data_IF_579711862150
#
_entry.id   IF_579711862150
#
_cell.length_a   1.000
_cell.length_b   1.000
_cell.length_c   1.000
_cell.angle_alpha   90.00
_cell.angle_beta   90.00
_cell.angle_gamma   90.00
#
_symmetry.space_group_name_H-M   'P 1'
#
loop_
_entity.id
_entity.type
_entity.pdbx_description
1 polymer ?
#
# COMPACT_ATOMS: atom_id res chain seq x y z
N UNK A 1 -0.80 -0.40 -13.30
CA UNK A 1 -2.30 0.48 -12.44
C UNK A 1 -3.52 -0.85 -12.85
N UNK A 2 -4.07 -1.49 -11.58
CA UNK A 2 -4.62 -2.57 -11.72
C UNK A 2 -5.97 -1.32 -11.28
N UNK A 3 -7.33 -0.88 -12.19
CA UNK A 3 -8.11 -0.08 -12.54
C UNK A 3 -8.85 -1.47 -12.47
N UNK A 4 -9.75 -2.08 -11.23
CA UNK A 4 -10.25 -2.39 -10.71
C UNK A 4 -11.73 -1.82 -10.88
N UNK A 5 -12.40 -1.83 -12.15
CA UNK A 5 -14.24 -1.28 -12.40
C UNK A 5 -14.66 -1.87 -11.77
N UNK A 6 -15.61 -1.52 -10.86
CA UNK A 6 -16.71 -2.77 -10.02
C UNK A 6 -17.81 -3.15 -10.78
N UNK A 7 -17.60 -3.76 -11.52
CA UNK A 7 -18.76 -4.36 -12.27
C UNK A 7 -19.63 -5.31 -11.71
N UNK A 8 -19.45 -5.63 -10.49
CA UNK A 8 -20.09 -6.70 -9.72
C UNK A 8 -21.17 -5.22 -8.92
N UNK A 9 -21.11 -4.30 -8.86
CA UNK A 9 -21.84 -3.10 -8.22
C UNK A 9 -21.91 -2.18 -8.61
N UNK A 10 -23.19 -2.19 -8.76
CA UNK A 10 -24.09 -1.68 -10.32
C UNK A 10 -24.15 -0.09 -9.58
N UNK A 11 -24.37 -0.13 -8.33
CA UNK A 11 -24.10 1.37 -7.75
C UNK A 11 -22.85 2.46 -8.15
N UNK A 12 -21.82 1.91 -7.38
CA UNK A 12 -20.78 2.13 -7.44
C UNK A 12 -20.30 2.67 -8.63
N UNK A 13 -20.66 1.48 -10.03
CA UNK A 13 -20.16 1.39 -11.33
C UNK A 13 -21.04 2.50 -12.39
N UNK A 14 -22.10 3.02 -11.64
CA UNK A 14 -22.89 4.21 -12.23
C UNK A 14 -22.27 5.40 -11.83
N UNK A 15 -22.24 5.14 -10.38
CA UNK A 15 -21.07 6.72 -9.85
C UNK A 15 -19.80 7.22 -10.85
N UNK A 16 -18.76 5.75 -11.20
CA UNK A 16 -17.72 5.82 -12.48
C UNK A 16 -18.62 6.53 -13.64
N UNK A 17 -19.51 5.92 -13.98
CA UNK A 17 -19.77 6.04 -15.43
C UNK A 17 -20.53 8.21 -15.57
N UNK A 18 -21.18 7.54 -14.08
CA UNK A 18 -21.41 9.48 -14.13
C UNK A 18 -20.30 10.22 -14.05
N UNK A 19 -19.57 9.92 -12.72
CA UNK A 19 -18.18 10.90 -12.77
C UNK A 19 -17.29 10.94 -14.09
N UNK A 20 -17.54 9.79 -14.65
CA UNK A 20 -16.78 10.87 -16.72
C UNK A 20 -17.33 11.24 -17.00
N UNK A 21 -18.68 11.30 -17.27
CA UNK A 21 -19.46 11.96 -17.88
C UNK A 21 -19.80 13.15 -17.73
N UNK A 22 -19.60 13.28 -16.62
CA UNK A 22 -19.77 15.14 -15.52
C UNK A 22 -20.91 15.87 -15.87
N UNK A 23 -21.65 15.54 -16.34
CA UNK A 23 -22.85 16.34 -17.22
C UNK A 23 -24.14 15.89 -16.27
N UNK A 24 -24.81 17.18 -15.56
CA UNK A 24 -26.44 17.09 -14.99
C UNK A 24 -27.38 16.26 -15.78
N UNK A 25 -27.48 15.73 -17.19
CA UNK A 25 -28.62 15.20 -17.63
C UNK A 25 -27.79 14.66 -18.78
N UNK A 26 -28.15 13.65 -19.09
CA UNK A 26 -27.93 12.98 -20.21
C UNK A 26 -28.85 11.97 -21.51
N UNK A 27 -29.31 12.31 -22.52
CA UNK A 27 -30.23 11.75 -23.08
C UNK A 27 -29.41 10.18 -23.20
N UNK A 28 -30.68 9.31 -23.50
CA UNK A 28 -30.74 7.34 -23.13
C UNK A 28 -29.71 7.06 -24.06
N UNK A 29 -30.23 7.86 -25.48
CA UNK A 29 -29.11 7.32 -26.69
C UNK A 29 -27.35 7.70 -26.28
N UNK A 30 -26.85 8.89 -26.16
CA UNK A 30 -26.03 9.20 -25.89
C UNK A 30 -24.86 8.34 -25.14
N UNK A 31 -25.97 8.54 -23.33
CA UNK A 31 -25.48 7.38 -22.50
C UNK A 31 -25.02 5.97 -22.81
N UNK A 32 -25.98 5.11 -23.62
CA UNK A 32 -25.59 4.29 -24.02
C UNK A 32 -24.19 4.30 -24.95
N UNK A 33 -24.28 5.23 -26.34
CA UNK A 33 -23.42 4.98 -27.07
C UNK A 33 -21.77 5.25 -26.12
N UNK A 34 -22.03 6.51 -25.34
CA UNK A 34 -20.82 6.85 -24.81
C UNK A 34 -20.05 5.34 -23.55
N UNK A 35 -21.21 4.66 -22.87
CA UNK A 35 -20.40 3.63 -22.12
C UNK A 35 -20.66 2.35 -23.17
N UNK A 36 -20.91 2.35 -24.35
CA UNK A 36 -20.56 0.91 -24.90
C UNK A 36 -19.33 1.26 -26.36
N UNK A 37 -19.59 2.58 -26.52
CA UNK A 37 -18.49 2.57 -27.63
C UNK A 37 -17.17 3.70 -27.12
N UNK A 38 -17.58 4.69 -26.26
CA UNK A 38 -16.81 5.59 -26.28
C UNK A 38 -15.13 5.24 -25.13
N UNK A 39 -16.37 4.53 -23.85
CA UNK A 39 -15.91 3.93 -23.08
C UNK A 39 -15.28 2.65 -23.02
N UNK A 40 -15.92 2.20 -24.07
CA UNK A 40 -16.00 0.24 -23.91
C UNK A 40 -16.25 -0.45 -23.17
N UNK A 41 -17.00 -0.50 -21.73
CA UNK A 41 -17.20 -0.60 -21.08
C UNK A 41 -18.08 -2.24 -21.14
N UNK A 42 -19.23 -1.89 -21.46
CA UNK A 42 -20.00 -3.26 -21.56
C UNK A 42 -20.61 -2.99 -23.21
N UNK A 43 -21.00 -4.40 -23.82
CA UNK A 43 -22.11 -4.11 -25.23
C UNK A 43 -23.17 -3.55 -25.19
N UNK A 44 -23.61 -2.76 -25.99
CA UNK A 44 -24.76 -2.14 -26.61
C UNK A 44 -26.01 -2.46 -25.57
N UNK A 45 -26.46 -3.77 -25.65
CA UNK A 45 -27.14 -4.68 -25.34
C UNK A 45 -27.19 -4.48 -23.55
N UNK A 46 -25.80 -5.20 -22.82
CA UNK A 46 -25.74 -5.21 -21.36
C UNK A 46 -26.10 -3.69 -21.02
N UNK A 47 -25.40 -2.51 -21.88
CA UNK A 47 -25.79 -1.51 -21.61
C UNK A 47 -27.11 -0.81 -21.19
N UNK A 48 -28.12 -0.91 -22.37
CA UNK A 48 -29.38 -1.13 -22.60
C UNK A 48 -29.81 -1.73 -21.36
N UNK A 49 -29.71 -2.77 -21.23
CA UNK A 49 -30.37 -3.37 -19.75
C UNK A 49 -29.84 -2.61 -18.32
N UNK A 50 -28.78 -2.64 -17.94
CA UNK A 50 -27.84 -1.76 -17.40
C UNK A 50 -28.47 -0.56 -16.84
N UNK A 51 -28.84 0.72 -17.85
CA UNK A 51 -29.28 1.55 -18.29
C UNK A 51 -30.97 1.10 -17.46
N UNK A 52 -31.65 0.70 -18.15
CA UNK A 52 -33.02 0.02 -17.78
C UNK A 52 -33.45 -0.45 -16.28
N UNK A 53 -32.46 -0.99 -15.86
CA UNK A 53 -32.30 -1.46 -14.52
C UNK A 53 -32.22 -0.41 -13.49
N UNK A 54 -31.48 0.66 -14.37
CA UNK A 54 -30.78 1.44 -13.21
C UNK A 54 -32.40 2.89 -12.86
N UNK A 55 -32.80 2.84 -14.06
CA UNK A 55 -34.47 3.50 -13.64
C UNK A 55 -35.68 2.69 -12.92
N UNK A 56 -35.26 1.65 -13.48
CA UNK A 56 -36.75 0.80 -13.10
C UNK A 56 -36.47 0.75 -11.36
N UNK A 57 -34.94 1.06 -10.72
CA UNK A 57 -34.64 1.12 -9.35
C UNK A 57 -34.16 2.47 -8.95
N UNK A 58 -34.59 3.55 -9.23
CA UNK A 58 -35.21 4.53 -9.37
C UNK A 58 -33.68 5.21 -8.97
N UNK A 59 -32.80 4.60 -9.73
CA UNK A 59 -31.20 5.12 -9.59
C UNK A 59 -31.13 6.46 -10.46
N UNK A 60 -31.98 5.85 -11.52
CA UNK A 60 -31.90 7.09 -12.61
C UNK A 60 -33.25 7.95 -12.97
N UNK A 61 -33.58 8.88 -12.87
CA UNK A 61 -34.98 9.62 -13.61
C UNK A 61 -34.95 9.70 -14.89
N UNK A 62 -36.02 9.78 -15.84
CA UNK A 62 -36.36 9.79 -17.09
C UNK A 62 -37.38 11.03 -17.23
N UNK A 63 -37.33 12.16 -17.43
CA UNK A 63 -37.90 13.02 -18.08
C UNK A 63 -38.91 12.73 -19.33
N UNK A 64 -39.73 13.98 -19.60
CA UNK A 64 -40.57 14.07 -20.42
C UNK A 64 -39.94 14.02 -22.08
N UNK A 65 -38.56 14.56 -21.56
CA UNK A 65 -37.70 14.30 -23.01
C UNK A 65 -36.84 13.52 -23.42
N UNK A 66 -37.04 12.23 -22.92
CA UNK A 66 -35.85 11.44 -22.48
C UNK A 66 -34.65 11.56 -22.12
N UNK A 67 -34.29 12.62 -21.56
CA UNK A 67 -33.02 13.01 -20.66
C UNK A 67 -33.24 12.19 -19.54
N UNK A 68 -31.87 12.12 -19.04
CA UNK A 68 -31.46 11.04 -17.87
C UNK A 68 -31.04 11.66 -17.11
N UNK A 69 -31.47 11.67 -15.44
CA UNK A 69 -30.36 12.94 -14.35
C UNK A 69 -30.50 11.64 -13.63
N UNK A 70 -29.69 11.74 -12.22
CA UNK A 70 -29.21 10.97 -10.96
C UNK A 70 -30.76 11.19 -10.43
N UNK A 71 -31.28 10.37 -9.51
CA UNK A 71 -31.79 10.31 -8.72
C UNK A 71 -31.45 11.52 -7.58
N UNK A 72 -32.39 12.37 -6.73
CA UNK A 72 -31.66 13.12 -5.71
C UNK A 72 -30.60 12.60 -4.62
N UNK A 73 -31.55 11.03 -4.11
CA UNK A 73 -30.34 10.14 -3.41
C UNK A 73 -29.92 9.98 -4.03
N UNK A 74 -29.71 9.61 -5.17
CA UNK A 74 -28.06 8.97 -5.84
C UNK A 74 -27.30 10.52 -6.00
N UNK A 75 -28.08 11.51 -6.39
CA UNK A 75 -27.31 12.66 -6.33
C UNK A 75 -26.08 13.06 -5.37
N UNK A 76 -26.69 12.68 -4.45
CA UNK A 76 -26.33 13.22 -3.10
C UNK A 76 -25.31 11.54 -2.44
N UNK A 77 -25.37 10.89 -3.02
CA UNK A 77 -24.77 9.46 -3.01
C UNK A 77 -23.48 10.06 -3.54
N UNK A 78 -23.73 10.45 -4.72
CA UNK A 78 -22.35 10.46 -5.41
C UNK A 78 -21.36 11.45 -4.74
N UNK A 79 -22.09 12.79 -4.34
CA UNK A 79 -21.00 13.91 -4.00
C UNK A 79 -20.74 13.18 -2.72
N UNK A 80 -21.16 12.61 -1.59
CA UNK A 80 -20.72 11.93 -0.58
C UNK A 80 -19.41 10.88 -1.06
N UNK A 81 -19.56 10.01 -2.07
CA UNK A 81 -18.64 9.00 -2.58
C UNK A 81 -17.19 10.03 -3.66
N UNK A 82 -17.47 10.85 -4.07
CA UNK A 82 -16.20 12.11 -4.40
C UNK A 82 -15.81 12.14 -3.36
N UNK A 83 -16.37 12.71 -2.12
CA UNK A 83 -15.44 13.26 -1.05
C UNK A 83 -14.67 12.20 -0.49
N UNK A 84 -15.25 11.36 -0.15
CA UNK A 84 -14.44 10.11 0.30
C UNK A 84 -13.48 9.73 -0.47
N UNK A 85 -13.09 9.61 -1.74
CA UNK A 85 -12.39 9.21 -3.11
C UNK A 85 -11.19 10.18 -2.67
N UNK A 86 -11.41 11.50 -2.78
CA UNK A 86 -10.86 12.23 -2.78
C UNK A 86 -10.07 12.90 -1.86
N UNK A 87 -10.38 12.26 -0.07
CA UNK A 87 -9.63 12.58 0.52
C UNK A 87 -8.14 11.10 0.77
N UNK A 88 -9.39 10.02 0.59
CA UNK A 88 -8.19 8.64 0.34
C UNK A 88 -7.05 9.28 -0.67
N UNK A 89 -7.24 9.83 -1.70
CA UNK A 89 -6.30 9.60 -2.82
C UNK A 89 -5.32 11.10 -2.49
N UNK A 90 -6.16 12.25 -2.10
CA UNK A 90 -4.90 13.01 -1.07
C UNK A 90 -4.09 12.74 0.32
N UNK A 91 -4.45 11.48 0.86
CA UNK A 91 -3.97 10.24 1.77
C UNK A 91 -2.93 9.78 1.40
N UNK A 92 -2.95 8.96 -0.23
CA UNK A 92 -1.97 8.17 -0.56
C UNK A 92 -0.81 9.43 -0.98
N UNK A 93 -1.39 10.11 -2.04
CA UNK A 93 -0.54 11.27 -2.36
C UNK A 93 0.40 11.55 -1.47
N UNK A 94 0.06 12.40 -0.05
CA UNK A 94 0.77 12.29 0.87
C UNK A 94 1.48 11.32 1.44
N UNK A 95 1.39 10.51 1.68
CA UNK A 95 1.98 8.94 2.21
C UNK A 95 3.05 9.02 0.78
N UNK A 96 3.24 9.07 0.05
CA UNK A 96 3.97 8.86 -0.93
C UNK A 96 4.97 9.48 -1.11
N UNK A 97 4.51 11.14 -0.86
CA UNK A 97 5.13 11.98 -0.59
C UNK A 97 6.44 11.43 0.36
N UNK A 98 6.04 11.33 1.66
CA UNK A 98 6.62 11.04 2.99
C UNK A 98 7.88 9.82 2.76
N UNK A 99 6.93 8.58 2.08
CA UNK A 99 7.79 7.78 1.53
C UNK A 99 9.24 8.42 0.84
N UNK A 100 8.85 8.79 -0.34
CA UNK A 100 9.89 9.62 -0.81
C UNK A 100 10.63 9.81 -0.06
N UNK A 101 10.74 11.12 0.40
CA UNK A 101 11.25 12.05 1.59
C UNK A 101 12.32 10.96 2.53
N UNK A 102 11.59 10.16 3.10
CA UNK A 102 12.32 8.70 3.57
C UNK A 102 13.70 8.30 2.94
N UNK A 103 12.99 7.50 1.53
CA UNK A 103 14.11 6.63 0.78
C UNK A 103 15.21 8.12 0.75
N UNK A 104 14.92 8.95 0.16
CA UNK A 104 15.72 9.98 0.18
C UNK A 104 17.14 9.96 0.85
N UNK A 105 16.46 10.99 2.42
CA UNK A 105 17.39 11.14 3.45
C UNK A 105 17.99 9.66 3.81
N UNK A 106 17.57 8.36 3.50
CA UNK A 106 18.65 7.49 3.90
C UNK A 106 19.36 7.17 2.67
N UNK A 107 19.18 7.74 1.04
CA UNK A 107 20.24 7.08 0.14
C UNK A 107 21.14 8.37 0.31
N UNK A 108 20.73 9.98 0.25
CA UNK A 108 21.84 10.96 0.17
C UNK A 108 22.41 11.18 1.34
N UNK A 109 21.87 10.88 2.61
CA UNK A 109 22.78 11.16 4.00
C UNK A 109 23.86 10.02 4.02
N UNK A 110 24.77 10.27 4.20
CA UNK A 110 25.56 9.94 4.47
C UNK A 110 26.30 10.63 6.31
N UNK A 111 25.46 11.37 6.43
CA UNK A 111 25.31 12.35 7.63
C UNK A 111 25.04 11.46 8.99
N UNK A 112 24.47 10.41 9.12
CA UNK A 112 24.51 9.93 10.80
C UNK A 112 24.74 8.31 10.74
N UNK A 113 25.31 7.77 11.53
CA UNK A 113 25.61 6.43 11.60
C UNK A 113 24.70 5.24 11.28
N UNK A 114 23.24 5.73 11.55
CA UNK A 114 21.90 4.73 11.09
C UNK A 114 22.05 4.49 9.71
N UNK A 115 22.16 5.69 8.88
CA UNK A 115 22.02 5.59 7.54
C UNK A 115 22.99 4.96 7.03
N UNK A 116 24.46 5.33 7.63
CA UNK A 116 25.70 4.03 6.65
C UNK A 116 25.27 2.93 6.87
N UNK A 117 24.85 2.86 8.17
CA UNK A 117 25.15 0.85 8.64
C UNK A 117 23.56 0.41 7.84
N UNK A 118 22.22 0.78 7.42
CA UNK A 118 21.34 0.66 7.01
C UNK A 118 21.28 -0.28 5.31
N UNK A 119 22.37 1.30 5.19
CA UNK A 119 22.56 1.04 3.81
C UNK A 119 23.73 -0.13 3.42
N UNK A 120 24.30 -0.14 4.30
CA UNK A 120 25.38 -1.48 4.01
C UNK A 120 24.37 -2.80 3.94
N UNK A 121 23.35 -2.88 4.51
CA UNK A 121 22.61 -4.26 4.54
C UNK A 121 21.38 -4.23 3.84
N UNK A 122 21.37 -3.16 2.74
CA UNK A 122 20.48 -2.81 2.01
C UNK A 122 20.41 -2.05 0.58
N UNK A 123 19.95 -2.14 -0.47
CA UNK A 123 19.87 -1.42 -1.34
C UNK A 123 18.84 -0.48 -1.88
N UNK A 124 18.81 0.50 -2.86
CA UNK A 124 18.05 1.66 -2.71
C UNK A 124 16.31 0.90 -3.21
N UNK A 125 16.42 -0.54 -3.97
CA UNK A 125 15.02 -0.92 -4.40
C UNK A 125 14.15 -1.31 -2.75
N UNK A 126 15.31 -2.07 -1.77
CA UNK A 126 14.70 -2.48 -0.66
C UNK A 126 14.61 -1.29 0.09
N UNK A 127 15.18 -0.42 0.21
CA UNK A 127 14.47 0.77 0.77
C UNK A 127 13.38 1.06 0.61
N UNK A 128 13.05 1.30 -0.76
CA UNK A 128 11.92 2.13 -1.22
C UNK A 128 10.81 0.94 -1.02
N UNK A 129 11.00 -0.36 -1.11
CA UNK A 129 9.74 -1.68 -0.57
C UNK A 129 9.91 -1.45 0.83
N UNK A 130 10.54 -1.05 1.70
CA UNK A 130 10.64 -1.15 3.05
C UNK A 130 9.41 0.00 3.34
N UNK A 131 9.83 1.27 3.46
CA UNK A 131 8.92 2.37 3.40
C UNK A 131 7.66 2.40 3.43
N UNK A 132 7.33 1.37 1.95
CA UNK A 132 5.83 0.97 1.99
C UNK A 132 5.37 -0.16 2.99
N UNK A 133 6.18 -0.74 3.50
CA UNK A 133 5.54 -1.55 5.16
C UNK A 133 5.17 -0.70 6.20
N UNK A 134 4.01 -0.96 6.46
CA UNK A 134 3.30 -0.21 7.72
C UNK A 134 4.19 -0.65 9.16
N UNK A 135 4.35 1.09 9.60
CA UNK A 135 4.80 0.33 11.49
C UNK A 135 3.93 -0.23 11.97
N UNK A 136 2.40 -0.21 11.76
CA UNK A 136 1.77 -1.07 12.79
C UNK A 136 1.57 -2.34 12.04
N UNK A 137 2.64 -2.75 11.33
CA UNK A 137 2.37 -4.31 10.58
C UNK A 137 3.54 -5.11 11.59
N UNK A 138 4.00 -4.45 12.26
CA UNK A 138 5.30 -4.48 13.43
C UNK A 138 4.97 -5.12 14.85
N UNK A 139 4.77 -6.06 15.15
CA UNK A 139 4.53 -6.74 16.73
C UNK A 139 5.84 -6.51 17.53
N UNK A 140 6.35 -5.41 18.42
CA UNK A 140 7.59 -5.75 18.79
C UNK A 140 7.27 -6.59 20.03
N UNK A 141 8.15 -7.62 20.35
CA UNK A 141 8.15 -8.79 21.29
C UNK A 141 8.86 -7.90 22.27
N UNK A 142 10.25 -7.71 21.64
CA UNK A 142 11.38 -8.26 22.93
C UNK A 142 12.40 -6.51 21.89
N UNK A 143 13.16 -6.03 22.84
CA UNK A 143 13.78 -4.80 22.19
C UNK A 143 14.68 -4.54 23.39
N UNK A 144 15.97 -5.20 23.61
CA UNK A 144 16.65 -4.71 24.88
C UNK A 144 18.08 -5.07 24.62
N UNK A 145 18.71 -3.71 24.70
CA UNK A 145 20.53 -4.11 24.49
C UNK A 145 21.28 -4.97 25.18
N UNK A 146 20.95 -4.88 26.65
CA UNK A 146 21.44 -5.26 27.61
C UNK A 146 21.40 -7.16 27.93
N UNK A 147 20.15 -7.56 26.87
CA UNK A 147 20.15 -8.61 26.74
C UNK A 147 20.58 -9.02 25.49
N UNK A 148 20.93 -7.95 24.88
CA UNK A 148 21.37 -8.46 23.15
C UNK A 148 20.27 -9.05 22.14
N UNK A 149 18.44 -8.80 22.42
CA UNK A 149 18.03 -9.30 21.72
C UNK A 149 16.72 -8.52 21.01
N UNK A 150 16.36 -8.65 20.04
CA UNK A 150 15.27 -8.27 19.31
C UNK A 150 14.37 -9.39 19.05
N UNK A 151 13.32 -9.34 19.45
CA UNK A 151 12.13 -10.51 18.84
C UNK A 151 10.96 -9.46 18.52
N UNK A 152 10.69 -9.60 17.12
CA UNK A 152 9.45 -9.13 16.48
C UNK A 152 8.66 -10.27 15.43
N UNK A 153 7.72 -9.61 15.19
CA UNK A 153 6.59 -10.19 14.02
C UNK A 153 6.26 -9.13 13.37
N UNK A 154 5.93 -9.60 11.94
CA UNK A 154 5.80 -8.75 11.14
C UNK A 154 4.43 -9.49 9.84
N UNK A 155 4.24 -8.46 10.04
CA UNK A 155 2.68 -9.07 9.07
C UNK A 155 3.26 -9.02 7.66
N UNK A 156 2.91 -9.93 6.71
CA UNK A 156 3.19 -10.06 5.35
C UNK A 156 2.20 -10.24 4.08
N UNK A 157 2.38 -11.44 3.68
CA UNK A 157 1.81 -11.79 2.23
C UNK A 157 1.62 -13.27 2.44
N UNK A 158 2.13 -13.82 3.84
CA UNK A 158 1.36 -15.04 4.89
C UNK A 158 0.02 -14.62 5.10
N UNK A 159 -0.91 -15.67 6.01
CA UNK A 159 -1.72 -15.63 6.92
C UNK A 159 -1.12 -15.47 8.11
N UNK A 160 -0.53 -16.41 8.16
CA UNK A 160 0.45 -15.52 9.56
C UNK A 160 1.66 -15.15 9.51
N UNK A 161 2.15 -14.27 10.37
CA UNK A 161 2.83 -12.85 10.79
C UNK A 161 4.09 -13.91 10.38
N UNK A 162 5.06 -13.77 10.03
CA UNK A 162 6.86 -13.46 9.90
C UNK A 162 7.78 -12.91 10.68
N UNK A 163 8.09 -14.30 11.54
CA UNK A 163 8.95 -14.13 12.33
C UNK A 163 10.64 -13.46 12.49
N UNK A 164 10.89 -12.41 13.59
CA UNK A 164 12.37 -11.64 13.31
C UNK A 164 12.95 -12.11 14.63
N UNK A 165 13.86 -12.62 15.05
CA UNK A 165 14.87 -12.54 15.86
C UNK A 165 16.56 -12.61 15.66
N UNK A 166 16.93 -11.42 16.25
CA UNK A 166 18.26 -10.86 16.39
C UNK A 166 18.70 -11.13 18.04
N UNK A 167 20.10 -12.24 17.74
CA UNK A 167 20.76 -12.42 19.01
C UNK A 167 22.21 -11.88 18.52
N UNK A 168 22.45 -10.97 19.98
CA UNK A 168 23.89 -10.41 19.09
C UNK A 168 24.93 -11.13 20.31
N UNK A 169 24.28 -12.47 21.30
CA UNK A 169 25.00 -13.33 21.89
C UNK A 169 25.68 -14.42 21.26
N UNK A 170 24.71 -14.49 20.82
CA UNK A 170 24.67 -15.79 19.83
C UNK A 170 25.31 -15.70 18.21
N UNK A 171 24.81 -14.21 17.50
CA UNK A 171 25.36 -14.06 16.21
C UNK A 171 24.29 -14.67 15.55
N UNK A 172 22.78 -14.52 15.85
CA UNK A 172 21.94 -15.13 14.86
C UNK A 172 21.35 -13.93 14.55
N UNK A 173 20.95 -14.12 13.08
CA UNK A 173 19.45 -13.00 12.65
C UNK A 173 18.70 -13.77 12.03
N UNK A 174 17.42 -14.91 12.75
CA UNK A 174 16.54 -15.44 12.23
C UNK A 174 15.48 -14.74 11.45
N UNK A 175 14.66 -14.91 10.43
CA UNK A 175 13.63 -14.86 9.45
C UNK A 175 13.01 -15.38 8.37
N UNK A 176 11.93 -15.36 8.70
CA UNK A 176 11.29 -16.64 7.54
C UNK A 176 10.24 -16.10 6.78
N UNK A 177 10.87 -15.02 5.82
CA UNK A 177 9.80 -14.33 4.92
C UNK A 177 10.81 -14.88 3.67
N UNK A 178 9.75 -15.13 2.58
CA UNK A 178 10.65 -15.74 1.23
C UNK A 178 11.53 -14.93 0.47
N UNK A 179 11.96 -13.34 0.86
CA UNK A 179 12.75 -13.04 0.32
C UNK A 179 14.13 -13.25 0.49
N UNK A 180 14.10 -13.00 2.20
CA UNK A 180 14.79 -13.45 3.45
C UNK A 180 15.53 -14.72 3.04
N UNK A 181 14.89 -15.82 2.92
CA UNK A 181 15.09 -17.10 2.99
C UNK A 181 15.84 -16.90 1.81
N UNK A 182 15.46 -16.87 0.46
CA UNK A 182 15.58 -17.09 -0.71
C UNK A 182 17.29 -16.56 -1.49
N UNK A 183 17.14 -15.44 -0.55
CA UNK A 183 17.86 -14.35 -1.74
C UNK A 183 18.78 -13.58 -0.26
N UNK A 184 19.06 -12.82 0.86
CA UNK A 184 18.87 -11.77 1.14
C UNK A 184 19.71 -12.38 2.29
N UNK A 185 19.57 -13.75 2.83
CA UNK A 185 20.98 -14.23 3.98
C UNK A 185 21.53 -14.95 3.38
N UNK A 186 21.70 -15.44 2.40
CA UNK A 186 22.97 -15.87 1.59
C UNK A 186 24.35 -14.87 1.49
N UNK A 187 23.59 -13.61 1.42
CA UNK A 187 24.09 -12.22 0.92
C UNK A 187 24.49 -11.51 2.34
N UNK A 188 24.46 -11.97 3.01
CA UNK A 188 24.14 -11.28 4.73
C UNK A 188 23.26 -9.85 4.22
N UNK A 189 22.51 -9.52 3.60
CA UNK A 189 21.71 -8.54 3.30
C UNK A 189 20.36 -8.84 3.89
N UNK A 190 19.24 -7.68 4.25
CA UNK A 190 18.33 -7.23 4.45
C UNK A 190 17.16 -7.11 3.87
N UNK A 191 16.57 -8.13 3.84
CA UNK A 191 14.72 -7.70 2.74
C UNK A 191 14.34 -6.47 3.44
N UNK A 192 13.29 -5.88 2.78
CA UNK A 192 12.34 -5.37 3.14
C UNK A 192 11.85 -5.02 4.86
N UNK A 193 11.54 -6.14 5.29
CA UNK A 193 10.64 -6.38 6.69
C UNK A 193 11.87 -5.80 7.60
N UNK A 194 13.33 -6.29 7.77
CA UNK A 194 14.22 -6.55 8.19
C UNK A 194 14.88 -4.76 8.51
N UNK A 195 14.77 -4.00 6.94
CA UNK A 195 15.11 -2.34 7.52
C UNK A 195 13.82 -1.80 7.68
N UNK A 196 12.47 -2.32 7.44
CA UNK A 196 11.58 -1.48 8.28
C UNK A 196 11.22 -1.41 9.93
N UNK A 197 11.66 -2.92 10.35
CA UNK A 197 12.34 -2.93 11.76
C UNK A 197 13.07 -2.55 12.36
N UNK A 198 14.69 -1.91 11.33
CA UNK A 198 14.99 -1.17 11.68
C UNK A 198 14.45 0.58 11.85
N UNK A 199 14.14 0.72 11.09
CA UNK A 199 13.11 2.15 10.84
C UNK A 199 12.42 2.55 11.68
N UNK A 200 11.26 1.13 12.65
CA UNK A 200 10.95 1.41 13.96
C UNK A 200 11.66 1.54 14.80
N UNK A 201 12.81 1.02 14.75
CA UNK A 201 13.26 0.55 16.09
C UNK A 201 14.43 2.37 16.13
N UNK A 202 14.71 2.60 15.32
CA UNK A 202 14.83 3.93 15.18
C UNK A 202 14.44 5.11 15.72
N UNK A 203 13.42 4.94 15.19
CA UNK A 203 11.90 5.88 15.73
C UNK A 203 11.47 5.67 17.67
N UNK A 204 11.92 4.24 17.94
CA UNK A 204 12.00 4.13 19.27
C UNK A 204 13.17 4.45 20.13
N UNK A 205 13.94 4.08 19.81
CA UNK A 205 15.40 4.04 20.24
C UNK A 205 16.80 3.99 19.58
N UNK A 206 17.22 5.59 19.10
CA UNK A 206 18.27 5.30 17.71
C UNK A 206 19.18 4.56 18.13
N UNK A 207 19.87 5.05 19.74
CA UNK A 207 21.45 4.96 19.97
C UNK A 207 21.35 2.82 20.09
N UNK A 208 20.43 2.70 20.55
CA UNK A 208 20.31 1.27 20.63
C UNK A 208 19.94 0.42 19.30
N UNK A 209 19.25 1.18 18.17
CA UNK A 209 18.86 0.92 16.95
C UNK A 209 20.50 0.49 16.30
N UNK A 210 21.29 1.30 16.35
CA UNK A 210 22.25 1.94 15.94
C UNK A 210 23.44 0.51 16.51
N UNK A 211 23.39 0.53 17.84
CA UNK A 211 24.00 -0.47 18.63
C UNK A 211 23.88 -1.92 17.87
N UNK A 212 22.86 -2.32 17.93
CA UNK A 212 22.55 -3.72 16.96
C UNK A 212 23.22 -3.77 15.85
N UNK A 213 22.87 -2.69 14.85
CA UNK A 213 23.45 -2.68 13.37
C UNK A 213 25.09 -2.67 13.57
N UNK A 214 25.49 -1.77 14.41
CA UNK A 214 27.08 -2.12 14.64
C UNK A 214 27.29 -3.32 15.30
N UNK A 215 26.41 -3.96 15.85
CA UNK A 215 27.34 -5.38 16.39
C UNK A 215 26.91 -6.41 15.18
N UNK A 216 26.05 -6.43 14.63
CA UNK A 216 25.80 -7.03 13.21
C UNK A 216 27.08 -6.85 12.31
N UNK A 217 27.00 -5.46 11.57
CA UNK A 217 28.53 -5.18 10.81
C UNK A 217 29.73 -5.26 10.71
N UNK A 218 29.59 -5.32 12.59
CA UNK A 218 31.27 -5.34 12.96
C UNK A 218 32.11 -6.58 12.78
N UNK A 219 30.88 -7.81 13.02
CA UNK A 219 31.46 -9.24 13.48
C UNK A 219 30.53 -10.20 11.60
N UNK A 220 29.97 -9.93 10.45
CA UNK A 220 29.35 -10.01 10.38
C UNK A 220 29.75 -11.21 9.39
N UNK A 221 30.59 -12.03 9.23
CA UNK A 221 30.95 -13.24 8.69
C UNK A 221 30.67 -13.88 10.32
N UNK A 222 30.92 -13.97 11.08
CA UNK A 222 30.42 -14.68 12.15
C UNK A 222 28.84 -14.83 12.61
N UNK A 223 28.28 -13.92 12.01
CA UNK A 223 26.76 -13.94 12.06
C UNK A 223 26.44 -14.98 11.28
N UNK A 224 25.24 -15.62 11.75
CA UNK A 224 24.31 -16.92 10.71
C UNK A 224 23.00 -16.01 10.16
N UNK A 225 22.49 -15.88 9.21
CA UNK A 225 21.37 -15.21 8.56
C UNK A 225 20.74 -16.75 7.83
N UNK A 226 19.46 -16.78 9.21
CA UNK A 226 18.95 -18.49 8.57
C UNK A 226 17.30 -18.17 9.02
N UNK A 227 16.79 -19.18 8.56
CA UNK A 227 15.18 -18.85 8.36
C UNK A 227 14.63 -18.91 9.93
#
# INVERSE_FOLDING_TARGET
MNLKIPRKNDSEFLFYIWKIIDLPEISFQDLLYTISFDLFLMSPEKTRNFIQTAIKNEKLIKDSKNMLTLSPVFQKKLNKWQKIRKQEILKKISQSRNQKRTVKSLSEDKATDFNTLINAFSDKATLNRAVTVSDASINLIKFDENEGMILANISGSKDEPYKIKIDTNQNILEHDCHDFVQRRALNKKFCKHLVKLFLVLKSKNEKVSISFLKKISKNINNWEFTE
#
